data_IF_932004527581
#
_entry.id   IF_932004527581
#
_cell.length_a   1.000
_cell.length_b   1.000
_cell.length_c   1.000
_cell.angle_alpha   90.00
_cell.angle_beta   90.00
_cell.angle_gamma   90.00
#
_symmetry.space_group_name_H-M   'P 1'
#
loop_
_entity.id
_entity.type
_entity.pdbx_description
1 polymer ?
#
# COMPACT_ATOMS: atom_id res chain seq x y z
N UNK A 1 8.85 30.26 52.64
CA UNK A 1 9.55 29.06 52.04
C UNK A 1 9.03 27.98 53.30
N UNK A 2 8.18 27.38 53.45
CA UNK A 2 7.51 26.26 54.33
C UNK A 2 8.13 25.00 54.01
N UNK A 3 8.55 24.71 55.04
CA UNK A 3 8.99 23.42 55.59
C UNK A 3 8.41 22.12 55.02
N UNK A 4 9.09 21.29 54.26
CA UNK A 4 8.86 19.90 53.83
C UNK A 4 7.70 18.81 55.27
N UNK A 5 7.08 18.75 55.16
CA UNK A 5 6.19 17.86 55.98
C UNK A 5 6.67 16.60 56.80
N UNK A 6 6.45 15.94 57.47
CA UNK A 6 7.14 14.36 58.07
C UNK A 6 5.91 13.15 57.02
N UNK A 7 5.03 13.78 56.11
CA UNK A 7 4.46 13.28 55.35
C UNK A 7 5.28 12.99 54.10
N UNK A 8 5.76 14.65 53.48
CA UNK A 8 5.92 14.50 52.41
C UNK A 8 7.73 13.49 52.09
N UNK A 9 8.21 13.66 53.66
CA UNK A 9 9.57 12.65 54.14
C UNK A 9 9.18 11.31 53.47
N UNK A 10 8.00 10.66 53.93
CA UNK A 10 7.95 9.38 54.01
C UNK A 10 7.76 8.79 52.72
N UNK A 11 6.80 10.11 51.76
CA UNK A 11 6.42 9.30 50.57
C UNK A 11 7.89 9.68 49.69
N UNK A 12 9.02 10.41 49.66
CA UNK A 12 10.04 10.45 49.24
C UNK A 12 10.49 9.33 49.32
N UNK A 13 10.60 8.93 50.84
CA UNK A 13 11.64 7.75 50.96
C UNK A 13 10.89 6.41 50.57
N UNK A 14 9.33 6.31 50.65
CA UNK A 14 8.47 5.27 49.66
C UNK A 14 8.84 5.10 48.36
N UNK A 15 9.18 6.05 47.81
CA UNK A 15 9.43 6.30 46.22
C UNK A 15 10.91 5.57 45.75
N UNK A 16 11.61 5.61 46.84
CA UNK A 16 13.19 5.52 46.80
C UNK A 16 13.34 3.84 46.52
N UNK A 17 12.18 3.29 47.45
CA UNK A 17 12.34 2.25 47.82
C UNK A 17 11.64 1.32 46.83
N UNK A 18 11.11 1.64 46.01
CA UNK A 18 9.93 0.63 44.68
C UNK A 18 10.79 0.58 43.81
N UNK A 19 10.56 -0.35 43.40
CA UNK A 19 11.00 -1.30 42.40
C UNK A 19 11.22 -0.64 40.96
N UNK A 20 9.85 0.31 41.01
CA UNK A 20 9.66 1.39 39.17
C UNK A 20 10.54 2.32 39.73
N UNK A 21 11.14 2.92 40.53
CA UNK A 21 12.00 4.19 40.70
C UNK A 21 13.34 3.33 40.69
N UNK A 22 13.88 2.44 40.96
CA UNK A 22 14.93 1.64 40.66
C UNK A 22 14.99 1.46 39.19
N UNK A 23 13.85 0.85 38.44
CA UNK A 23 13.81 0.91 36.94
C UNK A 23 14.24 2.39 36.30
N UNK A 24 13.11 3.41 36.78
CA UNK A 24 13.51 4.73 35.99
C UNK A 24 14.78 5.02 35.68
N UNK A 25 15.43 5.02 37.55
CA UNK A 25 16.90 5.72 37.39
C UNK A 25 17.57 4.33 36.77
N UNK A 26 17.71 3.69 36.35
CA UNK A 26 18.99 2.30 35.08
C UNK A 26 18.40 3.02 34.21
N UNK A 27 16.66 3.12 33.63
CA UNK A 27 16.76 3.67 31.97
C UNK A 27 17.00 5.15 32.14
N UNK A 28 17.01 6.05 32.77
CA UNK A 28 17.44 7.41 32.73
C UNK A 28 18.75 7.89 32.99
N UNK A 29 20.02 6.63 32.55
CA UNK A 29 21.07 6.98 33.16
C UNK A 29 21.54 7.51 31.79
N UNK A 30 22.59 8.18 32.00
CA UNK A 30 23.71 9.16 30.67
C UNK A 30 24.44 8.08 30.07
N UNK A 31 24.87 6.80 30.54
CA UNK A 31 26.10 5.66 30.24
C UNK A 31 24.56 4.88 28.80
N UNK A 32 23.73 4.67 29.81
CA UNK A 32 22.70 4.03 28.56
C UNK A 32 22.41 5.07 27.16
N UNK A 33 22.04 6.10 27.55
CA UNK A 33 21.69 7.01 26.76
C UNK A 33 23.29 7.59 25.46
N UNK A 34 24.26 6.91 26.08
CA UNK A 34 25.75 7.61 25.65
C UNK A 34 25.54 6.17 24.58
N UNK A 35 25.45 5.33 25.05
CA UNK A 35 25.30 3.84 24.03
C UNK A 35 24.46 4.11 23.01
N UNK A 36 22.91 4.46 23.52
CA UNK A 36 21.96 4.22 22.45
C UNK A 36 22.38 5.31 21.09
N UNK A 37 22.95 6.57 21.97
CA UNK A 37 23.50 7.51 20.86
C UNK A 37 23.97 6.76 19.62
N UNK A 38 25.47 7.11 20.13
CA UNK A 38 26.37 5.84 19.21
C UNK A 38 26.71 4.89 18.67
N UNK A 39 25.19 3.79 18.80
CA UNK A 39 24.40 3.05 18.08
C UNK A 39 24.04 3.66 16.72
N UNK A 40 22.83 4.23 17.56
CA UNK A 40 21.78 4.73 16.70
C UNK A 40 22.78 5.64 15.30
N UNK A 41 24.13 6.52 15.77
CA UNK A 41 24.92 7.37 14.83
C UNK A 41 25.66 6.35 13.98
N UNK A 42 26.52 5.15 14.84
CA UNK A 42 26.82 4.40 13.93
C UNK A 42 25.97 3.54 12.74
N UNK A 43 24.96 2.93 12.94
CA UNK A 43 23.62 2.48 11.95
C UNK A 43 23.35 3.52 11.16
N UNK A 44 23.11 4.70 11.52
CA UNK A 44 22.39 6.46 10.59
C UNK A 44 23.66 5.87 8.97
N UNK A 45 24.63 6.12 9.60
CA UNK A 45 26.35 5.85 9.29
C UNK A 45 26.40 4.99 8.03
N UNK A 46 25.89 3.60 8.81
CA UNK A 46 25.83 2.41 7.71
C UNK A 46 24.78 2.81 7.21
N UNK A 47 24.10 3.24 7.36
CA UNK A 47 22.60 3.31 6.07
C UNK A 47 22.55 4.12 5.25
N UNK A 48 23.56 4.92 5.50
CA UNK A 48 24.06 6.08 4.59
C UNK A 48 24.84 5.60 3.52
N UNK A 49 25.91 4.72 3.83
CA UNK A 49 26.63 3.93 2.92
C UNK A 49 25.56 2.91 2.24
N UNK A 50 25.53 2.33 2.78
CA UNK A 50 24.09 1.35 1.89
C UNK A 50 23.06 2.26 0.78
N UNK A 51 22.54 3.54 1.31
CA UNK A 51 22.14 4.41 0.25
C UNK A 51 22.58 4.74 -1.00
N UNK A 52 24.20 5.04 -0.87
CA UNK A 52 24.57 5.14 -2.02
C UNK A 52 25.40 4.37 -2.90
N UNK A 53 25.65 3.31 -1.98
CA UNK A 53 25.51 1.91 -2.90
C UNK A 53 24.48 1.15 -3.46
N UNK A 54 23.31 0.97 -3.09
CA UNK A 54 21.89 0.35 -3.76
C UNK A 54 20.92 1.41 -4.11
N UNK A 55 20.15 1.75 -3.64
CA UNK A 55 19.22 2.87 -3.77
C UNK A 55 18.61 3.19 -2.08
N UNK A 56 18.00 4.64 -2.00
CA UNK A 56 17.61 4.74 -1.10
C UNK A 56 16.50 4.29 -0.21
N UNK A 57 15.78 3.70 -1.40
CA UNK A 57 14.25 2.26 -0.93
C UNK A 57 15.21 1.61 -0.53
N UNK A 58 16.19 0.44 -0.55
CA UNK A 58 17.09 -0.32 -0.27
C UNK A 58 17.39 -0.15 1.22
N UNK A 59 18.14 0.55 1.55
CA UNK A 59 18.47 1.35 2.98
C UNK A 59 17.27 1.79 3.83
N UNK A 60 16.48 2.46 3.31
CA UNK A 60 15.11 2.62 4.20
C UNK A 60 14.13 1.34 4.49
N UNK A 61 14.08 0.22 3.63
CA UNK A 61 13.47 -1.03 3.75
C UNK A 61 14.16 -2.02 4.90
N UNK A 62 15.76 -2.05 4.86
CA UNK A 62 16.16 -3.07 5.64
C UNK A 62 17.01 -2.38 6.84
N UNK A 63 17.24 -0.73 7.23
CA UNK A 63 17.87 -0.25 8.10
C UNK A 63 16.27 -0.12 9.01
N UNK A 64 15.72 1.07 8.22
CA UNK A 64 15.11 1.82 9.47
C UNK A 64 13.80 1.39 9.40
N UNK A 65 13.12 1.04 7.98
CA UNK A 65 12.47 -0.56 8.06
C UNK A 65 12.27 -1.31 9.16
N UNK A 66 13.36 -1.84 9.95
CA UNK A 66 13.52 -2.81 11.06
C UNK A 66 12.99 -3.18 12.51
N UNK A 67 12.18 -3.88 12.45
CA UNK A 67 11.82 -4.09 13.89
C UNK A 67 12.89 -3.82 15.04
N UNK A 68 14.27 -4.41 14.82
CA UNK A 68 15.38 -4.27 16.05
C UNK A 68 15.79 -2.39 15.38
N UNK A 69 15.34 -1.98 14.69
CA UNK A 69 15.76 -0.28 14.84
C UNK A 69 15.11 0.00 15.52
N UNK A 70 13.47 0.03 15.19
CA UNK A 70 12.59 0.45 16.14
C UNK A 70 12.57 0.20 17.34
N UNK A 71 13.66 -0.40 17.79
CA UNK A 71 13.42 -1.23 19.61
C UNK A 71 14.48 -0.40 19.78
N UNK A 72 15.48 0.03 19.32
CA UNK A 72 16.60 1.12 19.50
C UNK A 72 16.09 2.85 20.13
N UNK A 73 14.98 2.93 18.50
CA UNK A 73 14.32 4.42 18.83
C UNK A 73 13.78 4.34 19.67
N UNK A 74 12.70 3.69 20.30
CA UNK A 74 11.94 2.96 21.40
C UNK A 74 12.39 3.16 22.69
N UNK A 75 13.75 2.63 23.10
CA UNK A 75 14.73 2.61 24.51
C UNK A 75 15.48 3.99 24.19
N UNK A 76 15.79 4.64 23.05
CA UNK A 76 15.72 6.08 23.48
C UNK A 76 14.99 7.24 23.96
N UNK A 77 13.83 6.88 23.30
CA UNK A 77 12.46 7.80 23.66
C UNK A 77 12.04 7.51 25.54
N UNK A 78 12.64 6.02 25.68
CA UNK A 78 12.20 5.58 26.92
C UNK A 78 12.90 6.25 27.74
N UNK A 79 14.64 6.15 27.38
CA UNK A 79 15.59 7.00 28.45
C UNK A 79 15.57 8.67 28.71
N UNK A 80 15.57 9.13 27.39
CA UNK A 80 14.81 10.53 27.52
C UNK A 80 13.39 11.17 28.68
N UNK A 81 12.95 10.20 28.67
CA UNK A 81 11.14 10.44 29.17
C UNK A 81 11.93 10.32 30.56
N UNK A 82 12.17 8.81 31.18
CA UNK A 82 12.66 8.56 32.23
C UNK A 82 14.28 9.56 32.88
N UNK A 83 15.12 10.15 32.12
CA UNK A 83 15.95 11.14 32.27
C UNK A 83 15.53 12.19 32.48
N UNK A 84 14.11 12.62 32.08
CA UNK A 84 13.09 13.82 32.26
C UNK A 84 12.21 13.50 33.85
N UNK A 85 12.24 12.79 33.64
CA UNK A 85 11.07 11.82 35.06
C UNK A 85 12.61 11.65 36.58
N UNK A 86 13.38 11.48 36.25
CA UNK A 86 14.44 11.79 37.45
C UNK A 86 14.69 13.11 37.80
N UNK A 87 14.34 14.32 37.47
CA UNK A 87 14.78 15.66 37.66
C UNK A 87 13.40 16.28 38.30
N UNK A 88 12.38 14.88 38.59
CA UNK A 88 11.06 15.44 39.21
C UNK A 88 11.11 16.43 40.78
N UNK A 89 11.40 17.49 41.45
CA UNK A 89 10.04 18.59 40.95
C UNK A 89 11.38 19.63 39.82
N UNK A 90 10.66 19.92 38.90
CA UNK A 90 11.40 20.74 38.01
C UNK A 90 11.24 22.31 38.92
N UNK A 91 12.41 22.43 38.80
CA UNK A 91 12.51 23.73 39.33
C UNK A 91 13.02 25.07 37.90
N UNK A 92 12.94 26.64 37.96
CA UNK A 92 13.21 26.91 36.96
C UNK A 92 14.48 27.16 35.87
N UNK A 93 15.74 26.79 36.91
CA UNK A 93 17.06 26.39 36.22
C UNK A 93 16.71 25.12 35.20
N UNK A 94 16.48 24.47 35.86
CA UNK A 94 15.94 23.22 34.73
C UNK A 94 15.06 23.22 33.31
N UNK A 95 14.47 24.67 33.55
CA UNK A 95 14.02 25.00 32.28
C UNK A 95 13.68 24.37 30.76
N UNK A 96 15.02 24.56 30.22
CA UNK A 96 15.65 24.64 29.25
C UNK A 96 15.98 22.97 29.20
N UNK A 97 16.24 22.05 29.92
CA UNK A 97 17.02 20.57 29.82
C UNK A 97 15.28 20.31 29.98
N UNK A 98 14.31 20.24 30.34
CA UNK A 98 13.20 19.99 30.31
C UNK A 98 12.36 20.44 28.94
N UNK A 99 12.42 21.15 28.45
CA UNK A 99 12.23 21.76 27.25
C UNK A 99 12.42 20.78 25.91
N UNK A 100 13.58 20.88 25.95
CA UNK A 100 14.89 20.36 24.94
C UNK A 100 14.55 18.87 24.66
N UNK A 101 14.05 17.95 26.03
CA UNK A 101 13.82 16.50 26.03
C UNK A 101 12.49 16.66 25.35
N UNK A 102 11.40 17.35 25.95
CA UNK A 102 9.99 16.88 25.44
C UNK A 102 10.20 17.24 23.75
N UNK A 103 10.80 18.16 23.56
CA UNK A 103 10.71 18.95 22.15
C UNK A 103 11.30 17.35 21.33
N UNK A 104 12.28 16.92 21.51
CA UNK A 104 12.60 15.89 20.78
C UNK A 104 11.51 14.26 21.08
N UNK A 105 11.34 14.31 22.23
CA UNK A 105 10.15 13.30 22.61
C UNK A 105 8.96 13.37 21.58
N UNK A 106 8.70 14.57 21.63
CA UNK A 106 7.44 15.35 20.19
C UNK A 106 7.77 14.77 18.92
N UNK A 107 8.88 15.30 19.03
CA UNK A 107 9.77 15.11 17.22
C UNK A 107 9.31 13.58 17.17
N UNK A 108 10.27 12.77 17.65
CA UNK A 108 10.36 11.34 17.55
C UNK A 108 8.73 10.17 17.77
N UNK A 109 8.08 10.61 18.77
CA UNK A 109 6.02 10.39 18.42
C UNK A 109 5.69 10.76 17.12
N UNK A 110 6.16 12.46 16.91
CA UNK A 110 5.15 12.52 15.80
C UNK A 110 5.99 11.79 14.67
N UNK A 111 7.30 11.46 14.42
CA UNK A 111 7.68 10.75 12.93
C UNK A 111 7.44 9.14 13.34
N UNK A 112 6.84 8.72 14.18
CA UNK A 112 6.71 6.92 14.35
C UNK A 112 5.23 7.25 13.43
N UNK A 113 4.35 8.02 14.17
CA UNK A 113 2.92 8.26 13.83
C UNK A 113 2.90 8.50 11.84
N UNK A 114 3.31 9.92 11.88
CA UNK A 114 3.69 9.45 10.70
C UNK A 114 3.93 8.92 9.80
N UNK A 115 4.96 7.59 10.31
CA UNK A 115 5.40 6.28 9.58
C UNK A 115 4.52 5.41 9.35
N UNK A 116 3.71 5.30 10.77
CA UNK A 116 2.90 4.35 10.78
C UNK A 116 1.51 4.48 9.87
N UNK A 117 1.25 6.05 9.70
CA UNK A 117 0.00 6.20 8.64
C UNK A 117 0.38 7.23 7.69
N UNK A 118 1.46 7.45 7.50
CA UNK A 118 1.87 8.37 6.35
C UNK A 118 2.24 7.63 5.05
N UNK A 119 1.61 8.43 4.08
CA UNK A 119 1.68 7.98 2.24
C UNK A 119 2.49 8.51 1.73
N UNK A 120 3.42 8.03 1.10
CA UNK A 120 4.70 8.94 0.14
C UNK A 120 3.82 8.44 -1.38
N UNK A 121 4.78 9.83 -1.95
CA UNK A 121 4.06 10.00 -3.60
C UNK A 121 4.21 11.17 -3.95
N UNK A 122 4.78 10.92 -4.91
CA UNK A 122 5.22 11.99 -6.26
C UNK A 122 3.96 12.94 -6.18
N UNK A 123 4.24 13.88 -6.51
CA UNK A 123 3.22 15.16 -7.38
C UNK A 123 4.01 15.94 -8.30
N UNK A 124 4.10 15.46 -10.10
CA UNK A 124 4.98 16.35 -10.68
C UNK A 124 3.72 17.39 -11.33
N UNK A 125 4.49 18.56 -10.97
CA UNK A 125 3.29 20.45 -10.79
C UNK A 125 4.00 20.76 -12.41
N UNK A 126 3.24 20.62 -13.73
CA UNK A 126 3.85 21.65 -14.74
C UNK A 126 3.29 22.97 -14.78
N UNK A 127 4.16 23.74 -14.90
CA UNK A 127 4.37 25.40 -15.01
C UNK A 127 3.01 25.95 -15.92
N UNK A 128 1.71 26.10 -15.14
CA UNK A 128 0.63 26.32 -16.46
C UNK A 128 -0.15 26.00 -16.24
N UNK A 129 -0.31 24.08 -15.67
CA UNK A 129 -1.25 23.72 -16.21
C UNK A 129 -2.19 23.74 -14.72
N UNK A 130 -3.73 22.61 -14.93
CA UNK A 130 -4.67 22.79 -14.13
C UNK A 130 -3.95 22.28 -12.49
N UNK A 131 -4.46 22.65 -11.69
CA UNK A 131 -4.59 21.84 -10.20
C UNK A 131 -4.09 20.50 -10.35
N UNK A 132 -3.06 19.58 -10.16
CA UNK A 132 -3.22 18.11 -10.10
C UNK A 132 -3.68 17.99 -8.79
N UNK A 133 -4.78 17.14 -8.91
CA UNK A 133 -5.87 16.38 -7.94
C UNK A 133 -5.02 15.38 -7.51
N UNK A 134 -4.37 14.59 -7.82
CA UNK A 134 -4.00 12.96 -8.03
C UNK A 134 -2.23 12.64 -7.56
N UNK A 135 -2.23 12.19 -6.29
CA UNK A 135 -0.74 12.24 -6.27
C UNK A 135 -0.58 10.49 -6.84
N UNK A 136 0.88 10.88 -7.08
CA UNK A 136 1.57 9.27 -7.57
C UNK A 136 2.02 8.48 -6.53
N UNK A 137 1.51 7.18 -6.14
CA UNK A 137 2.13 6.70 -4.89
C UNK A 137 3.20 5.55 -5.54
N UNK A 138 4.72 5.90 -4.93
CA UNK A 138 5.72 5.57 -5.31
C UNK A 138 6.05 3.98 -4.89
N UNK A 139 4.64 3.56 -5.16
CA UNK A 139 5.06 2.05 -4.77
C UNK A 139 5.06 1.21 -6.31
N UNK A 140 5.72 0.82 -7.18
CA UNK A 140 6.48 -0.25 -8.37
C UNK A 140 5.18 -1.37 -7.65
N UNK A 141 3.87 -0.80 -8.55
CA UNK A 141 2.93 -2.16 -9.28
C UNK A 141 3.21 -2.81 -10.27
N UNK A 142 2.94 -4.21 -10.41
CA UNK A 142 2.68 -5.02 -11.88
C UNK A 142 1.29 -5.09 -12.32
N UNK A 143 0.99 -4.57 -13.21
CA UNK A 143 -0.10 -4.66 -13.85
C UNK A 143 -0.22 -5.76 -14.80
N UNK A 144 -0.81 -6.83 -14.65
CA UNK A 144 -1.05 -7.78 -15.77
C UNK A 144 -2.43 -7.97 -16.43
N UNK A 145 -2.92 -7.85 -17.32
CA UNK A 145 -4.08 -8.30 -17.85
C UNK A 145 -4.08 -9.92 -18.41
N UNK A 146 -5.13 -10.53 -17.23
CA UNK A 146 -5.65 -11.96 -17.17
C UNK A 146 -5.97 -12.60 -18.76
N UNK A 147 -5.37 -13.26 -19.45
CA UNK A 147 -5.68 -13.89 -20.65
C UNK A 147 -6.87 -14.44 -21.04
N UNK A 148 -7.43 -15.16 -19.73
CA UNK A 148 -8.53 -15.89 -19.28
C UNK A 148 -9.82 -14.47 -18.94
N UNK A 149 -9.91 -13.79 -18.74
CA UNK A 149 -11.01 -12.77 -17.81
C UNK A 149 -10.91 -11.12 -18.43
N UNK A 150 -9.75 -10.56 -19.34
CA UNK A 150 -9.28 -9.26 -19.84
C UNK A 150 -9.57 -8.95 -18.37
N UNK A 151 -8.93 -9.09 -17.68
CA UNK A 151 -8.68 -8.53 -16.07
C UNK A 151 -7.78 -7.70 -15.78
N UNK A 152 -7.44 -6.38 -15.53
CA UNK A 152 -6.26 -6.02 -14.83
C UNK A 152 -5.80 -6.30 -13.53
N UNK A 153 -5.27 -7.53 -13.60
CA UNK A 153 -4.54 -7.60 -11.88
C UNK A 153 -3.71 -6.68 -11.60
N UNK A 154 -3.41 -6.01 -10.40
CA UNK A 154 -1.53 -4.84 -10.15
C UNK A 154 -2.09 -5.51 -8.60
N UNK A 155 -0.82 -6.09 -8.77
CA UNK A 155 0.12 -6.61 -7.61
C UNK A 155 1.28 -5.38 -6.87
N UNK A 156 1.36 -5.37 -5.65
CA UNK A 156 2.81 -4.70 -5.10
C UNK A 156 3.89 -5.34 -5.67
N UNK A 157 4.95 -4.75 -6.35
CA UNK A 157 6.09 -5.52 -6.59
C UNK A 157 7.52 -4.49 -6.58
N UNK A 158 7.77 -4.86 -5.15
CA UNK A 158 9.40 -4.11 -5.61
C UNK A 158 10.53 -4.65 -5.43
N UNK A 159 10.97 -4.70 -6.90
CA UNK A 159 12.27 -5.68 -7.11
C UNK A 159 13.46 -5.13 -6.74
N UNK A 160 13.58 -3.84 -6.25
CA UNK A 160 14.70 -3.38 -5.57
C UNK A 160 15.19 -3.84 -4.54
N UNK A 161 13.76 -4.28 -3.74
CA UNK A 161 13.73 -4.66 -1.98
C UNK A 161 13.67 -6.35 -2.51
N UNK A 162 13.88 -7.04 -3.29
CA UNK A 162 13.35 -8.23 -3.72
C UNK A 162 13.71 -8.54 -4.90
N UNK A 163 14.93 -8.70 -5.11
CA UNK A 163 15.50 -8.57 -6.68
C UNK A 163 15.13 -10.16 -6.81
N UNK A 164 14.48 -10.55 -8.21
CA UNK A 164 14.03 -11.72 -8.97
C UNK A 164 15.82 -12.03 -10.02
N UNK A 165 15.73 -13.23 -9.78
CA UNK A 165 17.17 -13.75 -10.38
C UNK A 165 16.68 -15.16 -10.98
N UNK A 166 17.29 -15.74 -11.79
CA UNK A 166 17.11 -16.95 -11.92
C UNK A 166 16.89 -18.94 -11.51
N UNK A 167 17.72 -18.31 -9.76
CA UNK A 167 17.67 -19.37 -8.79
C UNK A 167 16.79 -18.81 -7.93
N UNK A 168 16.06 -17.61 -7.80
CA UNK A 168 14.82 -17.50 -7.21
C UNK A 168 13.95 -16.78 -7.51
N UNK A 169 13.38 -17.21 -8.53
CA UNK A 169 12.28 -16.50 -9.57
C UNK A 169 11.48 -16.06 -8.48
N UNK A 170 10.24 -15.19 -8.99
CA UNK A 170 8.93 -15.14 -8.33
C UNK A 170 8.01 -15.42 -8.83
N UNK A 171 7.03 -15.85 -8.11
CA UNK A 171 5.77 -16.44 -9.14
C UNK A 171 4.99 -15.69 -8.61
N UNK A 172 3.91 -15.50 -9.30
CA UNK A 172 2.66 -14.52 -9.25
C UNK A 172 1.83 -15.31 -9.82
N UNK A 173 0.78 -16.04 -8.83
CA UNK A 173 -0.65 -16.66 -9.62
C UNK A 173 -1.23 -15.39 -10.21
N UNK A 174 -1.76 -16.06 -11.56
CA UNK A 174 -2.83 -15.01 -11.90
C UNK A 174 -4.35 -15.20 -11.67
N UNK A 175 -5.49 -14.55 -11.29
CA UNK A 175 -6.38 -14.91 -10.96
C UNK A 175 -6.82 -15.53 -11.52
N UNK A 176 -8.07 -16.97 -11.70
CA UNK A 176 -8.91 -17.36 -13.16
C UNK A 176 -8.35 -17.91 -14.31
N UNK A 177 -7.01 -18.43 -13.85
CA UNK A 177 -5.64 -19.15 -14.43
C UNK A 177 -5.03 -20.17 -14.50
N UNK A 178 -4.76 -21.02 -14.70
CA UNK A 178 -3.62 -22.29 -14.46
C UNK A 178 -2.19 -21.82 -15.16
N UNK A 179 -2.40 -20.52 -15.24
CA UNK A 179 -0.78 -20.22 -15.55
C UNK A 179 -0.18 -19.00 -14.15
N UNK A 180 1.10 -19.14 -14.32
CA UNK A 180 1.83 -18.54 -13.29
C UNK A 180 2.73 -17.26 -14.11
N UNK A 181 3.10 -16.13 -13.40
CA UNK A 181 3.80 -14.77 -14.09
C UNK A 181 4.88 -15.27 -13.24
N UNK A 182 6.22 -15.74 -14.28
CA UNK A 182 7.26 -15.85 -13.47
C UNK A 182 8.31 -14.56 -13.83
N UNK A 183 9.09 -14.70 -12.50
CA UNK A 183 10.02 -13.17 -13.04
C UNK A 183 10.99 -13.53 -12.42
N UNK A 184 12.09 -13.49 -13.24
CA UNK A 184 13.47 -13.99 -13.39
C UNK A 184 14.46 -13.25 -13.05
N UNK A 185 14.08 -12.04 -14.02
CA UNK A 185 15.11 -10.65 -13.70
C UNK A 185 14.67 -9.82 -13.49
N UNK A 186 15.73 -8.65 -13.02
CA UNK A 186 15.16 -7.12 -13.18
C UNK A 186 16.36 -6.25 -13.27
N UNK A 187 15.92 -5.17 -14.37
CA UNK A 187 16.94 -4.59 -14.71
C UNK A 187 16.40 -2.91 -14.30
N UNK A 188 17.30 -1.97 -13.82
CA UNK A 188 17.14 -0.52 -13.20
C UNK A 188 17.33 0.32 -14.51
N UNK A 189 18.34 0.12 -15.27
CA UNK A 189 19.40 0.60 -15.93
C UNK A 189 18.74 0.65 -17.56
N UNK A 190 18.14 0.26 -18.26
CA UNK A 190 17.16 0.09 -19.63
C UNK A 190 17.60 1.71 -19.63
N UNK A 191 18.29 2.00 -20.70
CA UNK A 191 18.35 3.89 -21.05
C UNK A 191 17.20 3.45 -22.34
N UNK A 192 16.55 4.36 -22.87
CA UNK A 192 15.67 4.27 -23.85
C UNK A 192 16.75 5.52 -25.02
N UNK A 193 17.05 4.52 -26.26
CA UNK A 193 17.94 5.59 -26.79
C UNK A 193 17.37 5.58 -28.49
N UNK A 194 16.51 7.06 -28.66
CA UNK A 194 15.81 7.07 -29.81
C UNK A 194 16.91 7.54 -30.73
N UNK A 195 17.30 6.91 -31.68
CA UNK A 195 18.07 7.01 -33.21
C UNK A 195 17.34 7.10 -33.96
N UNK A 196 17.10 8.37 -34.62
CA UNK A 196 16.09 8.64 -35.68
C UNK A 196 17.34 8.22 -37.19
N UNK A 197 16.90 7.06 -37.97
CA UNK A 197 17.64 6.77 -39.15
C UNK A 197 16.84 6.53 -39.87
N UNK A 198 16.98 7.50 -41.54
CA UNK A 198 16.23 7.50 -42.58
C UNK A 198 15.97 6.37 -42.85
N UNK A 199 15.67 5.25 -43.15
CA UNK A 199 15.54 4.18 -43.72
C UNK A 199 14.35 4.72 -45.60
N UNK A 200 15.06 4.35 -46.70
CA UNK A 200 14.37 4.66 -47.61
C UNK A 200 14.41 3.85 -48.52
N UNK A 201 13.94 2.23 -48.17
CA UNK A 201 13.38 0.81 -48.17
C UNK A 201 11.71 0.68 -47.51
N UNK A 202 11.38 1.23 -46.71
CA UNK A 202 10.27 1.33 -45.55
C UNK A 202 8.97 2.55 -46.50
N UNK A 203 8.43 2.90 -47.22
CA UNK A 203 7.25 4.11 -47.57
C UNK A 203 6.74 4.28 -46.17
N UNK A 204 6.62 3.55 -45.05
CA UNK A 204 5.67 4.03 -44.29
C UNK A 204 6.29 3.97 -42.59
N UNK A 205 6.26 5.13 -41.92
CA UNK A 205 6.78 5.89 -40.80
C UNK A 205 6.88 4.40 -39.72
N UNK A 206 7.88 4.33 -38.85
CA UNK A 206 7.94 3.20 -38.23
C UNK A 206 8.65 3.63 -37.24
N UNK A 207 8.69 2.89 -36.05
CA UNK A 207 9.92 3.07 -34.68
C UNK A 207 10.56 1.63 -34.58
N UNK A 208 12.06 1.11 -34.82
CA UNK A 208 12.43 -0.08 -34.19
C UNK A 208 12.74 -0.04 -33.07
N UNK A 209 12.29 -1.11 -32.25
CA UNK A 209 12.65 -1.18 -30.94
C UNK A 209 13.66 -2.24 -30.86
N UNK A 210 15.02 -1.86 -30.09
CA UNK A 210 16.21 -2.42 -30.07
C UNK A 210 16.20 -2.82 -28.57
N UNK A 211 16.37 -3.99 -28.75
CA UNK A 211 16.77 -4.94 -26.98
C UNK A 211 17.93 -5.43 -27.02
N UNK A 212 18.71 -4.54 -26.15
CA UNK A 212 20.20 -5.10 -25.63
C UNK A 212 19.99 -5.81 -24.38
N UNK A 213 20.13 -7.07 -24.23
CA UNK A 213 19.85 -7.94 -22.87
C UNK A 213 20.70 -8.96 -22.78
N UNK A 214 20.87 -9.74 -21.99
CA UNK A 214 21.32 -11.15 -21.49
C UNK A 214 21.22 -12.37 -22.62
N UNK A 215 20.54 -12.10 -23.72
CA UNK A 215 19.94 -13.07 -24.45
C UNK A 215 20.87 -13.12 -25.70
N UNK A 216 21.94 -12.23 -25.87
CA UNK A 216 22.85 -12.53 -26.48
C UNK A 216 23.64 -11.62 -26.78
N UNK A 217 25.14 -11.93 -27.57
CA UNK A 217 25.89 -10.21 -28.02
C UNK A 217 25.09 -9.62 -29.34
N UNK A 218 23.96 -10.54 -29.99
CA UNK A 218 23.40 -9.74 -31.19
C UNK A 218 22.09 -8.49 -30.30
N UNK A 219 21.39 -7.32 -30.63
CA UNK A 219 20.66 -6.89 -30.29
C UNK A 219 19.24 -7.54 -30.88
N UNK A 220 18.18 -7.86 -30.42
CA UNK A 220 17.36 -7.88 -31.32
C UNK A 220 16.56 -6.69 -31.47
N UNK A 221 16.01 -6.91 -32.44
CA UNK A 221 15.64 -5.71 -32.98
C UNK A 221 13.85 -6.32 -33.62
N UNK A 222 13.22 -5.45 -32.62
CA UNK A 222 11.59 -5.54 -32.99
C UNK A 222 11.49 -4.18 -34.56
N UNK A 223 10.76 -4.14 -35.62
CA UNK A 223 10.25 -2.89 -36.08
C UNK A 223 8.86 -3.09 -35.81
N UNK A 224 8.34 -1.47 -35.62
CA UNK A 224 6.89 -1.17 -35.47
C UNK A 224 6.61 -0.48 -36.57
N UNK A 225 6.00 -0.97 -38.39
CA UNK A 225 5.83 -0.30 -39.08
C UNK A 225 4.49 0.34 -39.31
N UNK A 226 3.84 1.48 -39.23
CA UNK A 226 2.37 1.54 -39.50
C UNK A 226 1.87 1.27 -40.96
N UNK A 227 1.12 0.38 -41.02
CA UNK A 227 0.11 0.08 -41.88
C UNK A 227 1.12 -1.00 -42.99
N UNK A 228 1.91 -1.82 -42.03
CA UNK A 228 2.52 -2.75 -42.89
C UNK A 228 3.11 -4.19 -41.49
N UNK A 229 1.71 -4.89 -41.59
CA UNK A 229 1.77 -6.11 -40.62
C UNK A 229 2.73 -6.97 -40.68
N UNK A 230 3.54 -7.62 -42.50
CA UNK A 230 4.45 -8.36 -42.55
C UNK A 230 5.69 -7.87 -41.97
N UNK A 231 5.79 -6.10 -41.93
CA UNK A 231 7.31 -6.19 -41.37
C UNK A 231 7.68 -5.88 -40.11
N UNK A 232 6.33 -5.49 -39.63
CA UNK A 232 6.34 -5.52 -38.18
C UNK A 232 6.38 -7.09 -37.25
N UNK A 233 7.17 -7.58 -37.52
CA UNK A 233 7.32 -9.43 -37.25
C UNK A 233 8.86 -9.76 -36.74
N UNK A 234 9.09 -9.66 -35.83
CA UNK A 234 10.18 -10.24 -34.92
C UNK A 234 10.21 -11.47 -34.83
N UNK A 235 11.29 -12.19 -34.62
CA UNK A 235 11.81 -13.50 -34.18
C UNK A 235 12.12 -13.55 -32.64
N UNK A 236 11.75 -13.80 -31.46
CA UNK A 236 12.54 -13.56 -30.61
C UNK A 236 13.62 -14.91 -30.34
N UNK A 237 13.06 -15.84 -30.71
CA UNK A 237 13.77 -17.85 -30.18
C UNK A 237 12.97 -18.25 -31.84
N UNK A 238 13.56 -19.44 -31.82
CA UNK A 238 13.40 -20.56 -32.82
C UNK A 238 11.46 -20.58 -32.44
N UNK A 239 11.13 -20.73 -31.11
CA UNK A 239 10.18 -21.02 -30.86
C UNK A 239 9.18 -19.59 -30.25
N UNK A 240 9.42 -18.67 -31.10
CA UNK A 240 8.72 -17.32 -30.35
C UNK A 240 9.01 -15.96 -31.32
N UNK A 241 7.45 -15.81 -31.75
CA UNK A 241 7.59 -14.63 -32.56
C UNK A 241 6.45 -13.49 -31.74
N UNK A 242 7.18 -12.75 -32.18
CA UNK A 242 6.39 -11.37 -32.36
C UNK A 242 6.04 -10.59 -33.12
N UNK A 243 4.54 -10.49 -33.19
CA UNK A 243 4.13 -9.76 -34.58
C UNK A 243 2.89 -8.43 -33.76
N UNK A 244 3.71 -7.17 -34.65
CA UNK A 244 2.26 -6.10 -33.98
C UNK A 244 1.08 -6.47 -35.46
N UNK A 245 -0.25 -6.15 -34.34
CA UNK A 245 -1.47 -6.49 -35.26
C UNK A 245 -2.21 -5.37 -35.23
N UNK A 246 -2.42 -4.80 -36.56
CA UNK A 246 -3.47 -3.52 -36.70
C UNK A 246 -4.75 -3.19 -35.66
N UNK A 247 -5.37 -4.68 -35.77
CA UNK A 247 -6.42 -4.82 -34.65
C UNK A 247 -6.00 -6.14 -34.12
N UNK A 248 -6.42 -6.22 -32.85
CA UNK A 248 -6.75 -7.33 -32.03
C UNK A 248 -7.67 -8.18 -32.62
N UNK A 249 -7.40 -9.95 -32.53
CA UNK A 249 -8.04 -11.09 -33.09
C UNK A 249 -9.59 -10.70 -31.91
N UNK A 250 -10.37 -11.08 -32.73
CA UNK A 250 -11.33 -11.16 -31.82
C UNK A 250 -11.71 -12.37 -30.83
N UNK A 251 -11.75 -12.07 -29.81
CA UNK A 251 -11.58 -13.32 -28.61
C UNK A 251 -13.18 -13.77 -28.84
N UNK A 252 -13.48 -14.42 -28.96
CA UNK A 252 -14.73 -15.40 -28.34
C UNK A 252 -14.74 -16.07 -27.41
N UNK A 253 -15.90 -15.28 -26.52
CA UNK A 253 -15.81 -15.50 -25.39
C UNK A 253 -16.46 -16.98 -24.98
N UNK A 254 -15.61 -17.58 -23.96
CA UNK A 254 -16.07 -18.47 -23.22
C UNK A 254 -17.64 -18.64 -22.86
N UNK A 255 -18.25 -20.11 -23.14
CA UNK A 255 -19.59 -19.82 -23.34
C UNK A 255 -19.92 -19.66 -21.51
N UNK A 256 -21.27 -18.68 -21.40
CA UNK A 256 -21.33 -18.03 -20.03
C UNK A 256 -22.82 -19.27 -19.87
N UNK A 257 -22.49 -19.11 -18.72
CA UNK A 257 -23.55 -20.53 -18.11
C UNK A 257 -24.77 -19.52 -17.73
N UNK A 258 -25.98 -19.84 -17.81
CA UNK A 258 -27.07 -18.92 -17.86
C UNK A 258 -27.02 -18.17 -16.53
N UNK A 259 -27.30 -16.75 -16.44
CA UNK A 259 -27.06 -15.99 -15.43
C UNK A 259 -28.45 -15.89 -15.22
N UNK A 260 -28.99 -16.09 -13.85
CA UNK A 260 -30.76 -15.99 -13.56
C UNK A 260 -30.65 -14.12 -12.66
N UNK A 261 -31.20 -13.42 -13.38
CA UNK A 261 -31.06 -11.88 -12.73
C UNK A 261 -32.66 -12.33 -11.86
N UNK A 262 -32.67 -12.36 -10.16
CA UNK A 262 -33.97 -12.05 -9.39
C UNK A 262 -33.92 -10.61 -9.14
N UNK A 263 -35.63 -10.30 -9.61
CA UNK A 263 -35.78 -8.66 -8.59
C UNK A 263 -36.68 -8.87 -7.79
N UNK A 264 -36.38 -8.80 -6.68
CA UNK A 264 -36.96 -8.93 -5.31
C UNK A 264 -37.41 -7.68 -4.60
N UNK A 265 -38.83 -7.62 -4.50
CA UNK A 265 -38.94 -6.00 -3.93
C UNK A 265 -39.20 -5.97 -2.47
N UNK A 266 -38.25 -5.63 -1.84
CA UNK A 266 -38.11 -5.78 -0.29
C UNK A 266 -38.17 -4.75 0.82
N UNK A 267 -39.10 -4.65 1.41
CA UNK A 267 -39.94 -3.86 2.11
C UNK A 267 -38.70 -3.59 3.36
N UNK A 268 -38.42 -2.38 3.68
CA UNK A 268 -37.25 -2.11 4.38
C UNK A 268 -38.14 -1.57 5.80
N UNK A 269 -39.27 -1.70 5.96
CA UNK A 269 -40.06 -1.87 7.24
C UNK A 269 -40.54 -2.69 8.04
N UNK A 270 -40.19 -3.70 7.25
CA UNK A 270 -40.72 -5.01 7.93
C UNK A 270 -39.37 -5.94 7.74
N UNK A 271 -38.16 -5.68 7.93
CA UNK A 271 -36.60 -6.32 7.80
C UNK A 271 -36.71 -7.68 7.96
N UNK A 272 -38.30 -8.49 8.88
CA UNK A 272 -38.39 -10.14 9.76
C UNK A 272 -38.74 -11.10 8.38
N UNK A 273 -38.92 -10.01 6.89
CA UNK A 273 -39.32 -11.04 5.97
C UNK A 273 -38.01 -11.38 5.20
N UNK A 274 -37.88 -12.88 5.10
CA UNK A 274 -36.86 -13.53 4.43
C UNK A 274 -36.88 -13.17 3.09
N UNK A 275 -36.06 -13.04 2.29
CA UNK A 275 -35.63 -13.57 0.90
C UNK A 275 -35.64 -14.52 0.53
N UNK A 276 -36.84 -15.21 -0.41
CA UNK A 276 -36.06 -16.52 -0.92
C UNK A 276 -35.70 -16.91 -2.00
N UNK A 277 -34.98 -18.02 -2.24
CA UNK A 277 -34.40 -18.16 -3.37
C UNK A 277 -35.20 -18.55 -4.51
N UNK A 278 -35.62 -18.38 -5.50
CA UNK A 278 -36.60 -18.62 -6.48
C UNK A 278 -36.55 -20.48 -7.01
N UNK A 279 -35.56 -20.80 -6.84
CA UNK A 279 -35.25 -22.04 -7.39
C UNK A 279 -35.26 -23.13 -6.34
N UNK A 280 -35.07 -22.93 -4.94
CA UNK A 280 -34.94 -24.10 -3.76
C UNK A 280 -35.79 -23.45 -2.85
N UNK A 281 -36.71 -22.12 -2.74
CA UNK A 281 -37.61 -21.63 -1.67
C UNK A 281 -36.89 -21.81 -0.53
N UNK A 282 -35.36 -21.34 -0.24
CA UNK A 282 -34.43 -21.62 0.79
C UNK A 282 -34.46 -20.08 1.14
N UNK A 283 -34.44 -19.62 2.24
CA UNK A 283 -33.82 -17.97 2.84
C UNK A 283 -32.86 -17.78 2.78
N UNK A 284 -32.70 -16.66 2.06
CA UNK A 284 -31.03 -16.35 1.44
C UNK A 284 -30.06 -15.49 2.97
N UNK A 285 -31.45 -15.33 4.06
CA UNK A 285 -30.79 -14.73 5.38
C UNK A 285 -30.26 -13.06 5.45
N UNK A 286 -30.37 -12.89 3.99
CA UNK A 286 -29.88 -10.99 4.15
C UNK A 286 -31.48 -10.49 4.81
N UNK A 287 -30.84 -9.01 5.94
CA UNK A 287 -31.74 -8.28 6.28
C UNK A 287 -31.94 -6.98 5.31
N UNK A 288 -32.40 -6.12 5.04
CA UNK A 288 -32.29 -4.42 4.96
C UNK A 288 -33.26 -3.48 5.77
N UNK A 289 -32.54 -2.68 6.66
CA UNK A 289 -33.15 -1.70 6.98
C UNK A 289 -32.98 -0.30 6.05
N UNK A 290 -34.34 0.52 6.76
CA UNK A 290 -34.06 1.89 5.87
C UNK A 290 -34.44 2.60 6.72
N UNK A 291 -33.38 4.20 7.01
CA UNK A 291 -33.96 4.88 8.24
C UNK A 291 -32.66 6.14 8.02
N UNK A 292 -33.19 7.26 8.69
CA UNK A 292 -32.42 8.04 8.94
C UNK A 292 -31.67 8.67 10.24
N UNK A 293 -30.79 9.22 10.38
CA UNK A 293 -30.36 9.18 11.66
C UNK A 293 -30.63 10.36 12.68
N UNK A 294 -30.87 11.70 11.81
CA UNK A 294 -32.08 13.04 12.29
C UNK A 294 -33.68 12.97 11.50
N UNK A 295 -33.77 13.60 11.70
CA UNK A 295 -35.01 14.64 11.25
C UNK A 295 -34.44 15.28 9.58
N UNK A 296 -34.12 14.55 8.67
CA UNK A 296 -33.81 16.03 7.42
C UNK A 296 -32.31 15.47 6.83
N UNK A 297 -31.41 14.32 7.72
CA UNK A 297 -30.60 13.51 6.97
C UNK A 297 -30.59 12.88 5.88
N UNK A 298 -29.93 12.47 4.92
CA UNK A 298 -30.22 11.90 3.68
C UNK A 298 -30.74 10.38 4.09
N UNK A 299 -31.80 9.22 3.49
CA UNK A 299 -31.59 8.38 3.76
C UNK A 299 -30.26 7.20 3.66
N UNK A 300 -30.39 6.57 4.80
CA UNK A 300 -29.42 5.41 4.86
C UNK A 300 -30.26 3.87 5.01
N UNK A 301 -29.12 3.23 4.13
CA UNK A 301 -29.71 1.32 3.67
C UNK A 301 -28.90 0.92 4.53
N UNK A 302 -29.01 0.03 5.55
CA UNK A 302 -28.08 -0.66 6.68
C UNK A 302 -28.59 -2.51 5.48
N UNK A 303 -27.60 -3.10 5.41
CA UNK A 303 -27.40 -4.82 5.13
C UNK A 303 -26.85 -5.27 6.04
N UNK A 304 -28.13 -6.28 6.48
CA UNK A 304 -27.16 -7.13 7.33
C UNK A 304 -27.09 -8.34 6.67
N UNK A 305 -25.92 -9.30 6.69
CA UNK A 305 -25.70 -10.39 6.28
C UNK A 305 -26.37 -12.06 6.96
N UNK A 306 -26.09 -13.01 6.29
CA UNK A 306 -26.61 -14.01 7.21
C UNK A 306 -25.94 -14.25 8.55
N UNK A 307 -24.89 -14.10 8.88
CA UNK A 307 -23.94 -14.33 9.84
C UNK A 307 -24.14 -13.04 10.85
N UNK A 308 -24.77 -11.74 10.39
CA UNK A 308 -25.24 -11.25 11.33
C UNK A 308 -24.22 -10.01 11.12
N UNK A 309 -23.48 -9.74 10.47
CA UNK A 309 -22.43 -8.91 10.14
C UNK A 309 -23.11 -7.85 8.84
N UNK A 310 -23.11 -6.34 9.35
CA UNK A 310 -23.91 -5.46 9.03
C UNK A 310 -22.97 -4.44 8.44
N UNK A 311 -23.56 -3.76 7.19
CA UNK A 311 -22.85 -2.31 6.34
C UNK A 311 -24.09 -1.36 6.20
N UNK A 312 -23.71 -0.30 6.64
CA UNK A 312 -24.45 0.88 5.95
C UNK A 312 -24.33 2.02 4.86
N UNK A 313 -25.42 2.06 3.84
CA UNK A 313 -24.79 2.76 2.89
C UNK A 313 -25.83 3.86 2.75
N UNK A 314 -25.67 5.60 1.97
CA UNK A 314 -26.41 6.08 1.57
C UNK A 314 -27.15 5.76 0.52
N UNK A 315 -28.13 5.62 0.63
CA UNK A 315 -29.44 5.70 -0.66
C UNK A 315 -29.27 6.01 -2.09
N UNK A 316 -28.25 7.09 -1.42
CA UNK A 316 -28.14 8.04 -3.37
C UNK A 316 -27.01 7.62 -3.42
N UNK A 317 -25.88 6.68 -3.29
CA UNK A 317 -24.96 6.13 -4.04
C UNK A 317 -24.93 4.31 -3.83
N UNK A 318 -26.30 4.03 -3.69
CA UNK A 318 -26.83 2.65 -3.98
C UNK A 318 -27.43 2.95 -5.12
N UNK A 319 -28.24 3.67 -5.38
CA UNK A 319 -29.02 3.55 -6.84
C UNK A 319 -27.99 3.22 -8.28
N UNK A 320 -28.95 2.19 -8.72
CA UNK A 320 -28.24 1.95 -10.09
C UNK A 320 -26.51 1.40 -10.04
N UNK A 321 -26.22 1.08 -8.94
CA UNK A 321 -25.13 0.63 -8.20
C UNK A 321 -25.08 -0.73 -8.28
N UNK A 322 -24.31 -2.03 -8.72
CA UNK A 322 -24.74 -3.30 -8.41
C UNK A 322 -23.24 -3.24 -7.16
N UNK A 323 -23.91 -3.91 -5.81
CA UNK A 323 -23.04 -4.07 -4.68
C UNK A 323 -22.85 -5.53 -5.38
N UNK A 324 -21.30 -6.23 -5.41
CA UNK A 324 -20.67 -7.35 -5.46
C UNK A 324 -20.49 -7.67 -3.90
N UNK A 325 -21.21 -8.59 -3.36
CA UNK A 325 -20.42 -9.71 -2.45
C UNK A 325 -19.62 -10.82 -1.95
N UNK A 326 -19.07 -10.90 -1.80
CA UNK A 326 -18.00 -12.19 -1.70
C UNK A 326 -18.17 -13.53 -1.90
N UNK A 327 -19.93 -13.30 -0.96
CA UNK A 327 -20.24 -14.43 -1.47
C UNK A 327 -21.31 -15.11 -2.39
N UNK A 328 -20.87 -13.96 -3.45
CA UNK A 328 -21.32 -14.70 -5.03
C UNK A 328 -22.63 -13.51 -5.05
N UNK A 329 -23.40 -12.96 -4.45
CA UNK A 329 -24.02 -12.17 -4.60
C UNK A 329 -24.11 -11.32 -5.17
N UNK A 330 -24.84 -11.00 -6.17
CA UNK A 330 -24.85 -9.55 -6.51
C UNK A 330 -26.25 -8.92 -6.36
N UNK A 331 -26.07 -7.62 -5.40
CA UNK A 331 -27.36 -6.57 -4.84
C UNK A 331 -27.23 -5.27 -5.91
N UNK A 332 -28.49 -5.08 -6.74
CA UNK A 332 -28.29 -4.00 -7.12
C UNK A 332 -30.13 -3.08 -6.50
N UNK A 333 -29.51 -1.69 -5.93
CA UNK A 333 -30.68 -1.07 -5.63
C UNK A 333 -31.66 -0.50 -7.25
N UNK A 334 -32.38 -0.64 -7.77
CA UNK A 334 -32.68 0.12 -8.77
C UNK A 334 -33.68 1.22 -8.40
N UNK A 335 -34.48 0.85 -7.69
CA UNK A 335 -34.98 1.81 -7.56
C UNK A 335 -35.54 2.16 -5.65
N UNK A 336 -35.90 3.42 -5.24
CA UNK A 336 -36.59 2.99 -3.76
C UNK A 336 -37.78 4.05 -4.04
N UNK A 337 -38.84 4.06 -3.00
CA UNK A 337 -40.02 5.00 -3.19
C UNK A 337 -40.18 5.30 -0.93
N UNK A 338 -39.88 6.65 -1.50
CA UNK A 338 -40.04 7.28 0.11
C UNK A 338 -41.77 6.75 0.49
#
# INVERSE_FOLDING_TARGET
MSAPTSRDEKILARRGQSALWRGVHALGSIHLAMLLLITLTGVCIAATFLESGFSTRVARAYVYGSPWFNLWLLLLCLNLICSTMTRWPWQKHHLGFVITHAGIIILLGGALVGRARGFEGSLDLSRGAPPANQVLLDRPRLTVESPATGQLFSTPFDPEVRTPRPDRPRLLPLPSSDVQLVIDGYTSRSIEKTTLLPDPASPNPGITLEFTGPFGPEPIQLPLILNSTSDSRANLSPQTIVQFLPTLPSATPPPTAPTFRETQMVLARDPAQPILHNTSGTPSGFRFFLGSRNSGDPLELEILRPDGSGEIYRLTDLLNRTLEDFSGAKILVARYWP
#
